data_IF_853544224820
#
_entry.id   IF_853544224820
#
_cell.length_a   1.000
_cell.length_b   1.000
_cell.length_c   1.000
_cell.angle_alpha   90.00
_cell.angle_beta   90.00
_cell.angle_gamma   90.00
#
_symmetry.space_group_name_H-M   'P 1'
#
loop_
_entity.id
_entity.type
_entity.pdbx_description
1 polymer ?
#
# COMPACT_ATOMS: atom_id res chain seq x y z
N UNK A 1 15.57 18.02 -1.54
CA UNK A 1 16.03 16.56 -1.12
C UNK A 1 17.32 16.30 -1.39
N UNK A 2 18.55 16.65 -0.90
CA UNK A 2 19.87 16.57 -1.54
C UNK A 2 19.48 14.63 -2.39
N UNK A 3 20.08 14.80 -3.46
CA UNK A 3 20.54 13.21 -3.63
C UNK A 3 21.53 12.37 -3.42
N UNK A 4 21.40 10.81 -2.66
CA UNK A 4 22.52 10.11 -2.46
C UNK A 4 24.04 10.46 -3.45
N UNK A 5 23.20 10.52 -4.68
CA UNK A 5 24.22 10.43 -5.42
C UNK A 5 25.38 11.65 -5.53
N UNK A 6 24.96 12.94 -4.96
CA UNK A 6 25.34 14.16 -4.94
C UNK A 6 26.38 14.06 -3.49
N UNK A 7 26.05 13.13 -2.87
CA UNK A 7 27.01 12.52 -1.40
C UNK A 7 27.58 11.45 -1.82
N UNK A 8 27.75 11.17 -2.95
CA UNK A 8 28.69 10.05 -3.43
C UNK A 8 28.06 8.24 -2.51
N UNK A 9 26.89 8.82 -1.81
CA UNK A 9 26.42 7.59 -0.96
C UNK A 9 25.51 6.55 -2.15
N UNK A 10 25.36 6.58 -3.09
CA UNK A 10 24.50 5.83 -4.27
C UNK A 10 24.86 4.02 -4.12
N UNK A 11 25.70 3.48 -3.74
CA UNK A 11 25.56 2.53 -4.03
C UNK A 11 25.84 1.66 -2.33
N UNK A 12 25.81 3.03 -1.65
CA UNK A 12 26.51 2.51 -0.15
C UNK A 12 25.33 2.13 0.94
N UNK A 13 24.24 2.69 0.52
CA UNK A 13 22.83 2.44 1.06
C UNK A 13 22.54 1.12 0.68
N UNK A 14 21.84 0.75 1.47
CA UNK A 14 21.78 -1.07 1.18
C UNK A 14 19.93 -1.30 0.54
N UNK A 15 20.05 -2.25 -0.41
CA UNK A 15 19.10 -2.34 -0.90
C UNK A 15 17.36 -2.53 -0.56
N UNK A 16 17.91 -2.81 0.84
CA UNK A 16 16.75 -3.17 1.73
C UNK A 16 16.04 -2.22 2.53
N UNK A 17 16.31 -0.97 2.29
CA UNK A 17 16.30 0.07 2.92
C UNK A 17 15.02 0.84 1.77
N UNK A 18 13.80 1.00 2.45
CA UNK A 18 12.57 1.19 1.91
C UNK A 18 12.85 2.75 1.96
N UNK A 19 12.46 3.53 3.84
CA UNK A 19 12.30 4.44 3.99
C UNK A 19 13.01 5.58 3.54
N UNK A 20 12.89 6.89 3.58
CA UNK A 20 13.40 8.35 2.77
C UNK A 20 14.18 8.46 1.69
N UNK A 21 13.78 6.83 1.09
CA UNK A 21 14.56 6.45 -0.42
C UNK A 21 13.87 7.14 -1.51
N UNK A 22 14.73 7.75 -2.18
CA UNK A 22 13.80 8.08 -3.26
C UNK A 22 13.67 6.97 -4.29
N UNK A 23 12.58 6.93 -4.97
CA UNK A 23 12.02 5.95 -6.29
C UNK A 23 11.80 4.61 -5.02
N UNK A 24 11.50 4.83 -3.95
CA UNK A 24 11.36 3.58 -3.18
C UNK A 24 10.08 4.24 -2.13
N UNK A 25 8.38 3.26 -2.36
CA UNK A 25 7.72 3.58 -1.35
C UNK A 25 7.40 2.57 -0.48
N UNK A 26 6.39 2.90 0.31
CA UNK A 26 5.58 2.03 1.56
C UNK A 26 4.93 0.73 0.24
N UNK A 27 5.27 0.62 -0.52
CA UNK A 27 3.96 -0.03 -1.21
C UNK A 27 5.13 -0.91 -1.79
N UNK A 28 6.36 -0.36 -2.13
CA UNK A 28 7.52 -1.38 -2.90
C UNK A 28 7.99 -2.50 -1.64
N UNK A 29 7.94 -1.79 -0.27
CA UNK A 29 8.47 -2.76 0.94
C UNK A 29 7.55 -3.79 1.74
N UNK A 30 6.26 -3.22 1.30
CA UNK A 30 4.93 -4.43 1.63
C UNK A 30 4.95 -5.36 0.34
N UNK A 31 4.70 -4.93 -0.92
CA UNK A 31 5.19 -6.12 -2.10
C UNK A 31 6.40 -6.80 -1.98
N UNK A 32 7.65 -6.09 -1.93
CA UNK A 32 8.61 -7.18 -1.14
C UNK A 32 8.86 -8.15 -0.35
N UNK A 33 8.44 -7.80 0.87
CA UNK A 33 7.49 -8.82 1.69
C UNK A 33 6.46 -9.96 1.68
N UNK A 34 5.41 -9.27 0.50
CA UNK A 34 4.33 -10.46 0.31
C UNK A 34 4.68 -11.44 -0.71
N UNK A 35 6.39 -11.09 -1.76
CA UNK A 35 6.59 -11.83 -2.37
C UNK A 35 7.34 -13.33 -1.99
N UNK A 36 8.19 -12.37 -1.23
CA UNK A 36 9.18 -13.32 0.02
C UNK A 36 7.51 -14.31 0.11
N UNK A 37 6.74 -13.88 0.77
CA UNK A 37 5.94 -14.81 1.64
C UNK A 37 5.33 -15.36 0.69
N UNK A 38 4.63 -15.52 -0.45
CA UNK A 38 4.03 -15.83 -1.59
C UNK A 38 5.19 -16.90 -2.03
N UNK A 39 6.44 -16.77 -2.44
CA UNK A 39 7.37 -17.74 -2.82
C UNK A 39 7.87 -19.13 -1.74
N UNK A 40 7.30 -18.30 -0.74
CA UNK A 40 7.53 -19.60 0.53
C UNK A 40 6.26 -20.38 0.80
N UNK A 41 5.14 -20.27 -0.01
CA UNK A 41 4.15 -20.76 0.15
C UNK A 41 4.13 -21.86 -1.06
N UNK A 42 4.69 -22.05 -1.86
CA UNK A 42 4.85 -23.01 -3.03
C UNK A 42 5.60 -24.54 -2.23
N UNK A 43 6.50 -24.00 -1.81
CA UNK A 43 7.08 -25.05 -0.65
C UNK A 43 6.96 -25.99 0.18
N UNK A 44 5.53 -25.17 0.60
CA UNK A 44 5.31 -25.65 2.17
C UNK A 44 5.72 -25.00 3.21
N UNK A 45 6.83 -24.34 2.80
CA UNK A 45 7.26 -23.57 3.86
C UNK A 45 6.51 -23.03 5.39
N UNK A 46 7.72 -22.70 6.48
CA UNK A 46 6.49 -21.98 7.60
C UNK A 46 7.78 -20.79 7.37
N UNK A 47 7.37 -19.83 6.90
CA UNK A 47 7.50 -18.08 6.90
C UNK A 47 7.18 -17.31 8.09
N UNK A 48 8.30 -17.42 9.09
CA UNK A 48 7.97 -16.90 9.94
C UNK A 48 8.67 -14.80 9.85
N UNK A 49 7.69 -14.00 10.21
CA UNK A 49 7.87 -12.71 9.86
C UNK A 49 8.33 -12.10 11.52
N UNK A 50 8.83 -11.49 11.72
CA UNK A 50 10.04 -10.70 13.14
C UNK A 50 9.71 -9.42 12.98
N UNK A 51 8.84 -8.55 13.70
CA UNK A 51 8.78 -6.81 13.46
C UNK A 51 9.38 -6.22 14.44
N UNK A 52 10.52 -5.90 14.15
CA UNK A 52 11.78 -5.14 15.49
C UNK A 52 11.42 -3.90 15.73
N UNK A 53 11.50 -3.31 16.78
CA UNK A 53 11.10 -2.24 17.26
C UNK A 53 12.44 -1.03 18.07
N UNK A 54 13.26 -0.12 17.69
CA UNK A 54 13.65 -0.09 18.27
C UNK A 54 13.18 1.48 19.31
N UNK A 55 14.10 1.13 20.39
CA UNK A 55 14.02 2.27 21.46
C UNK A 55 13.79 3.90 21.15
N UNK A 56 13.44 4.77 20.89
CA UNK A 56 13.43 6.24 20.43
C UNK A 56 14.78 6.22 18.97
N UNK A 57 14.45 5.17 17.97
CA UNK A 57 15.49 5.43 17.72
C UNK A 57 16.31 6.62 16.41
N UNK A 58 15.54 7.72 16.56
CA UNK A 58 16.21 9.13 16.20
C UNK A 58 16.71 9.68 17.13
N UNK A 59 16.15 10.09 18.45
CA UNK A 59 16.41 10.04 19.58
C UNK A 59 17.84 9.50 19.93
N UNK A 60 18.04 8.00 19.92
CA UNK A 60 19.45 7.85 20.23
C UNK A 60 19.94 7.13 19.20
N UNK A 61 19.90 8.09 18.10
CA UNK A 61 21.02 8.25 16.70
C UNK A 61 22.87 8.70 17.25
N UNK A 62 23.90 7.81 17.73
CA UNK A 62 24.45 8.12 18.07
C UNK A 62 25.90 9.38 16.67
N UNK A 63 25.85 9.80 17.36
CA UNK A 63 26.37 10.87 16.48
C UNK A 63 27.91 10.01 16.17
N UNK A 64 29.02 10.07 16.87
CA UNK A 64 30.75 9.41 16.48
C UNK A 64 30.28 7.97 16.03
N UNK A 65 29.24 7.39 15.87
CA UNK A 65 28.89 6.27 15.38
C UNK A 65 28.67 6.57 13.63
N UNK A 66 28.03 7.76 13.41
CA UNK A 66 27.27 7.58 12.45
C UNK A 66 28.50 8.32 11.40
N UNK A 67 29.39 9.17 12.13
CA UNK A 67 30.18 10.06 11.36
C UNK A 67 31.49 9.04 11.08
N UNK A 68 31.92 7.61 11.68
CA UNK A 68 32.46 6.97 11.37
C UNK A 68 31.82 6.13 10.40
N UNK A 69 30.86 5.45 9.99
CA UNK A 69 30.41 5.06 8.99
C UNK A 69 30.99 6.11 7.88
N UNK A 70 30.14 7.30 7.96
CA UNK A 70 30.37 7.88 6.73
C UNK A 70 31.42 7.90 6.31
N UNK A 71 33.09 8.16 7.16
CA UNK A 71 34.15 7.74 6.65
C UNK A 71 34.19 6.36 6.23
N UNK A 72 33.80 5.34 6.85
CA UNK A 72 33.93 4.22 5.81
C UNK A 72 33.24 3.82 4.76
N UNK A 73 32.47 5.09 4.89
CA UNK A 73 31.36 4.84 2.93
C UNK A 73 32.16 5.54 1.65
N UNK A 74 33.21 6.22 2.32
CA UNK A 74 33.95 6.71 1.13
C UNK A 74 33.80 8.49 0.57
N UNK A 75 32.62 8.66 1.92
CA UNK A 75 32.18 10.07 1.82
C UNK A 75 33.49 11.34 1.83
N UNK A 76 33.61 12.03 0.82
CA UNK A 76 34.68 13.14 0.47
C UNK A 76 34.62 13.74 2.11
N UNK A 77 36.09 13.97 2.58
CA UNK A 77 36.30 14.09 3.60
C UNK A 77 35.97 15.57 4.32
N UNK A 78 35.61 16.67 3.27
CA UNK A 78 34.83 17.57 3.85
C UNK A 78 33.39 17.66 4.19
N UNK A 79 32.92 16.79 3.67
CA UNK A 79 31.48 16.55 3.61
C UNK A 79 31.21 15.58 4.93
N UNK A 80 32.43 14.81 5.25
CA UNK A 80 31.92 14.47 6.53
C UNK A 80 32.59 15.50 7.65
N UNK A 81 33.00 16.05 7.54
CA UNK A 81 33.61 17.22 8.60
C UNK A 81 32.33 18.53 8.72
N UNK A 82 31.78 18.84 7.54
CA UNK A 82 29.93 19.31 7.58
C UNK A 82 29.18 18.66 8.13
N UNK A 83 28.87 17.60 8.26
CA UNK A 83 28.16 16.97 8.61
C UNK A 83 28.38 16.68 10.48
N UNK A 84 29.78 16.09 10.69
CA UNK A 84 30.29 16.12 12.01
C UNK A 84 29.98 17.97 12.32
N UNK A 85 30.36 18.93 12.07
CA UNK A 85 30.08 19.98 12.73
C UNK A 85 28.74 20.23 13.06
N UNK A 86 27.54 19.75 12.21
CA UNK A 86 26.22 20.15 12.09
C UNK A 86 25.96 18.74 13.26
N UNK A 87 26.13 17.86 13.54
CA UNK A 87 25.74 17.19 14.72
C UNK A 87 26.35 17.60 15.88
N UNK A 88 27.85 18.00 16.10
CA UNK A 88 28.65 18.32 17.10
C UNK A 88 28.08 19.81 17.79
N UNK A 89 27.26 20.40 16.94
CA UNK A 89 26.92 21.92 17.53
C UNK A 89 25.56 22.01 17.77
N UNK A 90 24.81 20.36 18.08
CA UNK A 90 23.12 20.48 18.76
C UNK A 90 23.03 21.40 20.08
N UNK A 91 22.43 22.28 20.06
CA UNK A 91 21.92 22.86 21.59
C UNK A 91 20.84 23.03 21.31
N UNK A 92 19.91 22.09 22.75
CA UNK A 92 19.21 22.49 23.31
C UNK A 92 18.87 23.22 24.24
N UNK A 93 18.21 24.21 23.47
CA UNK A 93 18.05 25.50 24.88
C UNK A 93 15.91 25.40 25.22
N UNK A 94 15.94 25.12 26.28
CA UNK A 94 14.53 25.33 27.30
C UNK A 94 14.56 26.69 27.79
N UNK A 95 13.38 27.65 27.27
CA UNK A 95 13.09 28.60 27.63
C UNK A 95 13.80 29.55 27.62
N UNK A 96 15.45 29.27 27.28
CA UNK A 96 16.46 30.46 27.58
C UNK A 96 17.29 30.33 28.99
N UNK A 97 16.93 29.74 29.55
CA UNK A 97 17.66 29.18 31.06
C UNK A 97 18.24 27.56 31.00
N UNK A 98 18.04 26.91 30.03
CA UNK A 98 18.77 25.45 30.15
C UNK A 98 19.10 25.24 28.88
N UNK A 99 20.75 25.31 28.42
CA UNK A 99 21.24 24.49 27.33
C UNK A 99 21.93 23.33 27.42
N UNK A 100 21.76 22.28 26.86
CA UNK A 100 21.92 21.14 26.71
C UNK A 100 23.06 20.69 25.62
N UNK A 101 24.11 20.47 25.34
CA UNK A 101 24.31 19.67 24.54
C UNK A 101 24.25 18.02 24.06
N UNK A 102 23.84 18.16 23.05
CA UNK A 102 23.31 16.41 22.77
C UNK A 102 24.48 15.85 21.97
N UNK A 103 24.75 14.58 22.27
CA UNK A 103 25.57 13.86 21.62
C UNK A 103 24.90 12.63 20.96
N UNK A 104 23.44 12.65 21.36
CA UNK A 104 22.60 11.49 20.25
C UNK A 104 21.48 12.00 20.72
N UNK A 105 21.08 12.16 18.85
CA UNK A 105 20.07 12.46 17.96
C UNK A 105 20.10 12.57 16.55
N UNK A 106 19.13 12.43 16.13
CA UNK A 106 18.66 12.65 14.71
C UNK A 106 17.56 14.43 15.00
N UNK A 107 17.97 15.43 14.76
CA UNK A 107 16.42 16.74 15.47
C UNK A 107 15.74 16.19 14.49
N UNK A 108 14.43 16.12 15.11
CA UNK A 108 12.86 15.60 14.20
C UNK A 108 12.44 16.72 13.79
N UNK A 109 12.12 16.87 12.14
CA UNK A 109 12.11 17.75 11.72
C UNK A 109 13.18 18.32 10.95
N UNK A 110 14.78 18.07 11.21
CA UNK A 110 15.54 18.71 10.41
C UNK A 110 15.39 17.80 9.02
N UNK A 111 16.09 18.55 7.81
CA UNK A 111 16.11 17.47 6.37
C UNK A 111 16.98 16.89 6.37
N UNK A 112 17.96 16.81 7.06
CA UNK A 112 19.11 15.53 7.05
C UNK A 112 18.89 14.65 8.13
N UNK A 113 18.18 14.34 8.89
CA UNK A 113 17.57 13.61 10.31
C UNK A 113 17.43 12.13 9.18
N UNK A 114 16.31 12.32 8.39
CA UNK A 114 16.13 11.09 7.62
C UNK A 114 17.44 9.99 6.95
N UNK A 115 18.31 11.02 6.43
CA UNK A 115 19.36 10.80 5.32
C UNK A 115 20.79 9.98 6.77
N UNK A 116 20.76 10.76 7.91
CA UNK A 116 21.67 10.42 8.87
C UNK A 116 20.99 9.33 9.67
N UNK A 117 19.46 8.77 10.09
CA UNK A 117 19.02 7.50 10.19
C UNK A 117 19.60 6.10 9.46
N UNK A 118 19.26 6.75 8.10
CA UNK A 118 19.65 5.89 7.05
C UNK A 118 20.75 5.32 6.88
N UNK A 119 21.66 6.47 6.73
CA UNK A 119 23.00 5.62 7.78
C UNK A 119 23.23 4.91 8.76
N UNK A 120 23.15 5.57 9.60
CA UNK A 120 23.02 4.90 10.66
C UNK A 120 22.28 3.32 11.22
N UNK A 121 21.77 2.94 10.51
CA UNK A 121 21.27 1.57 10.47
C UNK A 121 21.29 0.54 9.24
N UNK A 122 22.60 1.52 7.94
CA UNK A 122 22.68 0.45 6.95
C UNK A 122 23.62 -0.33 7.37
N UNK A 123 23.95 -0.53 7.81
CA UNK A 123 25.10 -1.92 8.17
C UNK A 123 24.41 -2.89 8.53
N UNK A 124 23.14 -2.83 9.61
CA UNK A 124 22.01 -3.79 9.89
C UNK A 124 21.81 -4.38 8.69
N UNK A 125 21.54 -3.57 7.89
CA UNK A 125 20.42 -4.40 6.73
C UNK A 125 21.67 -4.99 5.68
N UNK A 126 23.30 -5.11 5.85
CA UNK A 126 24.04 -5.74 5.08
C UNK A 126 24.77 -7.00 6.05
N UNK A 127 24.28 -7.03 7.64
CA UNK A 127 24.49 -8.13 8.31
C UNK A 127 24.27 -9.37 7.45
N UNK A 128 25.53 -10.28 7.60
CA UNK A 128 25.58 -11.93 6.89
C UNK A 128 24.36 -12.23 7.79
N UNK A 129 23.11 -12.40 7.61
CA UNK A 129 21.81 -13.74 8.24
C UNK A 129 21.83 -14.47 7.64
N UNK A 130 21.65 -15.29 8.81
CA UNK A 130 21.28 -17.17 8.07
C UNK A 130 20.50 -17.45 6.76
N UNK A 131 20.82 -18.69 6.70
CA UNK A 131 20.22 -19.00 5.40
C UNK A 131 18.75 -18.82 5.27
N UNK A 132 18.06 -18.58 4.26
CA UNK A 132 16.73 -18.31 4.08
C UNK A 132 15.94 -17.46 4.95
N UNK A 133 16.99 -16.28 5.72
CA UNK A 133 16.67 -15.16 6.06
C UNK A 133 16.81 -14.08 4.88
N UNK A 134 15.72 -13.00 5.41
CA UNK A 134 15.83 -11.77 4.24
C UNK A 134 15.32 -10.54 5.54
N UNK A 135 16.35 -9.35 5.07
CA UNK A 135 15.82 -8.33 6.31
C UNK A 135 15.79 -7.45 5.15
N UNK A 136 14.65 -6.22 5.73
CA UNK A 136 14.33 -4.84 5.35
C UNK A 136 13.57 -4.12 6.39
N UNK A 137 14.06 -2.48 5.69
CA UNK A 137 13.63 -1.78 6.55
C UNK A 137 12.78 -0.35 6.28
N UNK A 138 11.66 -0.09 6.85
CA UNK A 138 10.89 1.04 6.57
C UNK A 138 11.38 2.79 7.35
N UNK A 139 12.24 3.35 7.33
CA UNK A 139 13.06 4.03 8.50
C UNK A 139 13.61 2.91 9.56
N UNK A 140 12.97 3.67 10.99
CA UNK A 140 13.44 2.83 11.91
C UNK A 140 12.09 1.59 12.28
N UNK A 141 11.05 0.99 11.45
CA UNK A 141 10.83 0.06 11.00
C UNK A 141 11.58 -1.23 10.89
N UNK A 142 12.06 -2.26 11.43
CA UNK A 142 12.77 -3.44 10.71
C UNK A 142 12.27 -4.14 10.88
N UNK A 143 12.51 -5.40 9.87
CA UNK A 143 11.97 -6.57 9.50
C UNK A 143 12.70 -7.66 8.78
N UNK A 144 12.49 -8.51 9.26
CA UNK A 144 12.78 -9.80 9.35
C UNK A 144 12.30 -11.05 8.57
N UNK A 145 11.94 -11.61 7.86
CA UNK A 145 11.54 -13.04 7.32
C UNK A 145 12.78 -14.02 7.37
N UNK A 146 11.87 -15.05 7.78
CA UNK A 146 12.88 -16.63 8.19
C UNK A 146 11.82 -17.54 7.64
N UNK A 147 12.10 -18.57 6.67
CA UNK A 147 11.71 -19.46 6.08
C UNK A 147 12.11 -20.49 6.74
N UNK A 148 11.61 -21.92 7.37
CA UNK A 148 11.59 -23.30 7.74
C UNK A 148 10.79 -23.94 7.19
N UNK A 149 11.47 -25.65 7.33
CA UNK A 149 10.84 -26.45 6.85
C UNK A 149 9.50 -26.93 8.51
N UNK A 150 10.48 -26.68 9.32
CA UNK A 150 10.04 -27.03 10.84
C UNK A 150 9.90 -26.64 11.94
N UNK A 151 8.97 -26.32 12.63
CA UNK A 151 9.58 -25.08 14.37
C UNK A 151 10.98 -25.06 14.63
N UNK A 152 11.48 -26.50 14.87
CA UNK A 152 13.18 -26.15 15.44
C UNK A 152 14.42 -25.52 14.43
N UNK A 153 13.49 -25.44 13.06
CA UNK A 153 14.53 -24.74 11.71
C UNK A 153 14.37 -23.21 11.92
N UNK A 154 12.78 -22.89 12.61
CA UNK A 154 12.75 -21.79 12.89
C UNK A 154 12.92 -20.89 13.95
N UNK A 155 12.82 -21.80 15.43
CA UNK A 155 13.51 -21.73 16.34
C UNK A 155 14.59 -20.98 16.75
N UNK A 156 15.95 -22.15 15.93
CA UNK A 156 17.14 -22.08 15.91
C UNK A 156 17.80 -20.44 15.02
N UNK A 157 17.11 -20.67 13.73
CA UNK A 157 17.46 -20.02 12.79
C UNK A 157 17.15 -18.29 13.25
N UNK A 158 16.14 -18.43 14.36
CA UNK A 158 15.86 -17.00 14.93
C UNK A 158 16.30 -16.65 16.21
N UNK A 159 16.95 -17.37 16.86
CA UNK A 159 18.04 -17.52 17.73
C UNK A 159 19.24 -16.87 17.22
N UNK A 160 19.69 -17.21 16.04
CA UNK A 160 20.71 -16.74 15.92
C UNK A 160 20.26 -15.40 14.75
N UNK A 161 19.61 -14.98 14.52
CA UNK A 161 18.85 -13.86 14.10
C UNK A 161 18.98 -12.46 15.24
N UNK A 162 18.24 -12.93 16.26
CA UNK A 162 18.39 -12.56 18.11
C UNK A 162 19.97 -11.94 18.12
N UNK A 163 20.56 -13.02 18.00
CA UNK A 163 22.34 -13.00 18.80
C UNK A 163 22.91 -11.81 17.73
N UNK A 164 22.74 -11.95 16.48
CA UNK A 164 23.15 -10.75 15.36
C UNK A 164 22.67 -9.68 15.91
N UNK A 165 21.36 -9.23 15.88
CA UNK A 165 20.61 -8.24 16.39
C UNK A 165 20.98 -7.25 17.96
N UNK A 166 21.27 -7.83 18.47
CA UNK A 166 21.77 -7.33 19.95
C UNK A 166 23.15 -7.15 20.26
N UNK A 167 23.53 -7.67 19.16
CA UNK A 167 25.47 -7.39 18.84
C UNK A 167 25.38 -6.12 18.34
N UNK A 168 24.59 -6.11 17.37
CA UNK A 168 24.60 -5.19 16.27
C UNK A 168 24.32 -3.32 17.42
N UNK A 169 23.10 -3.73 17.74
CA UNK A 169 22.30 -3.20 18.72
C UNK A 169 23.21 -2.43 19.70
N UNK A 170 24.09 -3.38 20.31
CA UNK A 170 25.00 -2.99 21.18
C UNK A 170 26.16 -2.23 20.86
N UNK A 171 26.99 -2.39 19.35
CA UNK A 171 28.04 -1.53 18.98
C UNK A 171 27.63 -0.21 18.77
N UNK A 172 26.66 0.04 18.54
CA UNK A 172 25.62 1.05 17.95
C UNK A 172 24.74 2.54 18.81
N UNK A 173 25.23 1.51 20.31
CA UNK A 173 24.60 2.12 21.66
C UNK A 173 22.87 2.55 21.52
N UNK A 174 22.13 1.32 20.53
CA UNK A 174 20.87 1.21 20.34
C UNK A 174 19.81 -0.12 21.38
N UNK A 175 18.91 0.13 21.46
CA UNK A 175 17.80 -1.17 22.26
C UNK A 175 16.72 -1.29 21.60
N UNK A 176 16.93 -2.69 20.83
CA UNK A 176 15.59 -3.24 20.31
C UNK A 176 14.62 -3.41 21.42
N UNK A 177 13.60 -3.14 21.53
CA UNK A 177 12.42 -3.33 22.48
C UNK A 177 11.32 -4.80 22.23
N UNK A 178 12.10 -5.91 22.88
CA UNK A 178 11.69 -6.87 23.21
C UNK A 178 10.07 -7.41 23.70
N UNK A 179 9.52 -6.31 24.05
CA UNK A 179 8.41 -6.50 24.44
C UNK A 179 6.94 -5.69 23.32
N UNK A 180 7.71 -5.00 22.17
CA UNK A 180 7.30 -4.17 21.36
C UNK A 180 7.72 -4.97 19.85
N UNK A 181 8.44 -6.13 20.01
CA UNK A 181 8.48 -6.67 19.21
C UNK A 181 7.99 -7.53 18.85
N UNK A 182 7.20 -7.74 17.60
CA UNK A 182 5.94 -8.77 16.89
C UNK A 182 6.15 -10.04 16.42
N UNK A 183 5.72 -10.95 16.65
CA UNK A 183 5.97 -12.22 15.51
C UNK A 183 4.62 -12.35 15.00
N UNK A 184 4.82 -13.15 13.52
CA UNK A 184 3.51 -13.34 12.59
C UNK A 184 4.10 -14.79 11.70
N UNK A 185 3.14 -15.54 12.09
CA UNK A 185 3.25 -16.93 10.88
C UNK A 185 2.39 -16.97 9.63
N UNK A 186 3.32 -16.99 8.34
CA UNK A 186 2.31 -17.51 7.47
C UNK A 186 3.06 -18.63 6.68
N UNK A 187 1.80 -19.42 6.13
CA UNK A 187 1.85 -20.62 5.99
C UNK A 187 0.68 -21.30 5.42
N UNK A 188 1.33 -22.21 4.40
CA UNK A 188 -0.39 -22.83 3.98
C UNK A 188 -1.05 -24.09 4.56
N UNK A 189 0.15 -24.61 5.88
CA UNK A 189 -0.23 -25.90 6.53
C UNK A 189 -1.49 -25.32 7.71
N UNK A 190 -2.74 -26.42 7.31
CA UNK A 190 -3.93 -26.43 8.55
C UNK A 190 -3.55 -26.23 9.58
N UNK A 191 -2.35 -26.99 10.38
CA UNK A 191 -1.78 -26.94 11.81
C UNK A 191 -0.53 -25.91 11.40
N UNK A 192 -0.61 -24.94 12.26
CA UNK A 192 0.47 -24.09 12.55
C UNK A 192 1.50 -23.98 13.99
N UNK A 193 2.59 -24.93 13.43
CA UNK A 193 2.88 -25.38 14.77
C UNK A 193 4.01 -23.88 15.25
N UNK A 194 3.76 -23.66 16.68
CA UNK A 194 4.29 -22.50 17.14
C UNK A 194 5.30 -22.58 18.14
N UNK A 195 6.75 -21.77 17.02
CA UNK A 195 7.85 -21.62 17.78
C UNK A 195 7.88 -20.66 18.90
N UNK A 196 8.76 -21.21 20.25
CA UNK A 196 8.99 -20.67 21.35
C UNK A 196 9.93 -19.76 21.01
N UNK A 197 9.91 -18.52 21.12
CA UNK A 197 10.71 -17.55 20.41
C UNK A 197 11.07 -16.54 22.04
N UNK A 198 12.07 -16.24 22.16
CA UNK A 198 13.00 -15.60 23.49
C UNK A 198 14.31 -14.82 23.05
N UNK A 199 13.56 -13.29 23.26
CA UNK A 199 14.62 -12.51 22.86
C UNK A 199 14.71 -11.91 24.01
N UNK A 200 16.45 -11.48 24.40
CA UNK A 200 16.48 -10.79 25.67
C UNK A 200 15.61 -10.56 26.73
N UNK A 201 15.40 -11.86 27.32
CA UNK A 201 14.63 -12.65 28.04
C UNK A 201 12.82 -12.44 28.58
N UNK A 202 12.58 -12.14 27.03
CA UNK A 202 11.12 -12.03 26.54
C UNK A 202 10.49 -13.27 25.41
N UNK A 203 9.63 -13.74 26.16
CA UNK A 203 8.44 -14.78 25.16
C UNK A 203 7.86 -13.67 24.08
N UNK A 204 8.33 -13.71 22.84
CA UNK A 204 7.32 -12.80 21.59
C UNK A 204 6.35 -13.92 21.77
N UNK A 205 5.35 -13.17 21.32
CA UNK A 205 3.65 -13.85 20.73
C UNK A 205 4.02 -14.35 19.76
N UNK A 206 3.23 -14.83 18.85
CA UNK A 206 3.15 -15.32 18.00
C UNK A 206 1.73 -14.81 17.70
N UNK A 207 1.30 -14.00 16.76
CA UNK A 207 0.01 -13.03 16.01
C UNK A 207 -0.04 -13.90 15.11
N UNK A 208 -1.52 -14.24 14.79
CA UNK A 208 -2.05 -14.60 13.43
C UNK A 208 -2.12 -13.59 12.37
N UNK A 209 -2.43 -12.36 12.95
CA UNK A 209 -2.62 -10.96 12.13
C UNK A 209 -1.28 -10.01 12.32
N UNK A 210 -0.62 -9.80 11.58
CA UNK A 210 0.35 -8.51 11.33
C UNK A 210 0.01 -7.25 10.94
N UNK A 211 0.23 -6.61 11.60
CA UNK A 211 0.21 -4.96 10.81
C UNK A 211 1.87 -4.26 10.51
N UNK A 212 1.58 -4.05 9.08
CA UNK A 212 3.05 -3.40 8.71
C UNK A 212 2.52 -2.73 7.81
N UNK A 213 3.34 -1.13 7.80
CA UNK A 213 2.99 0.20 6.70
C UNK A 213 1.84 0.18 6.78
N UNK A 214 0.50 0.07 7.56
CA UNK A 214 -0.96 0.63 7.51
C UNK A 214 -1.89 -1.13 6.72
N UNK A 215 -1.20 -2.08 6.34
CA UNK A 215 -1.84 -2.64 6.09
C UNK A 215 -1.59 -3.79 6.59
N UNK A 216 -2.72 -4.76 6.66
CA UNK A 216 -3.34 -5.66 7.95
C UNK A 216 -3.29 -7.36 7.13
N UNK A 217 -1.82 -7.78 7.62
CA UNK A 217 -1.66 -9.22 6.81
C UNK A 217 -2.23 -10.39 7.57
N UNK A 218 -2.81 -10.94 7.17
CA UNK A 218 -3.37 -12.13 7.73
C UNK A 218 -2.79 -13.64 7.21
N UNK A 219 -2.95 -14.10 7.83
CA UNK A 219 -1.79 -15.97 7.70
C UNK A 219 -2.21 -16.48 6.43
N UNK A 220 -3.11 -16.34 5.86
CA UNK A 220 -3.08 -16.89 4.60
C UNK A 220 -3.27 -15.83 2.79
N UNK A 221 -3.20 -14.75 3.54
CA UNK A 221 -2.99 -13.34 2.49
C UNK A 221 -4.04 -13.49 1.80
N UNK A 222 -5.46 -13.52 2.15
CA UNK A 222 -6.76 -13.71 1.84
C UNK A 222 -7.68 -11.91 1.92
N UNK A 223 -6.58 -10.87 2.99
CA UNK A 223 -6.86 -9.54 2.56
C UNK A 223 -7.96 -9.21 2.81
N UNK A 224 -9.24 -9.74 3.34
CA UNK A 224 -11.16 -9.37 3.50
C UNK A 224 -10.93 -8.69 5.17
N UNK A 225 -9.73 -8.74 5.75
CA UNK A 225 -10.10 -8.14 7.21
C UNK A 225 -8.82 -6.83 6.50
N UNK A 226 -7.61 -6.70 5.99
CA UNK A 226 -7.47 -5.12 5.61
C UNK A 226 -8.51 -4.30 5.25
N UNK A 227 -9.03 -5.35 3.70
CA UNK A 227 -10.20 -4.31 3.35
C UNK A 227 -11.42 -3.93 4.23
N UNK A 228 -11.79 -4.68 5.16
CA UNK A 228 -13.02 -4.32 6.00
C UNK A 228 -12.30 -3.06 6.82
N UNK A 229 -11.30 -2.76 7.59
CA UNK A 229 -10.71 -1.82 7.99
C UNK A 229 -9.95 -0.65 7.69
N UNK A 230 -9.82 -1.09 6.29
CA UNK A 230 -9.90 0.21 5.37
C UNK A 230 -10.94 0.42 5.04
N UNK A 231 -11.91 -0.04 5.03
CA UNK A 231 -13.47 0.70 4.88
C UNK A 231 -14.11 1.06 6.19
N UNK A 232 -14.06 0.29 7.13
CA UNK A 232 -14.74 0.94 8.27
C UNK A 232 -14.00 2.51 8.41
N UNK A 233 -12.39 2.55 8.50
CA UNK A 233 -11.77 3.75 8.76
C UNK A 233 -12.24 5.41 7.37
N UNK A 234 -12.59 4.41 5.92
CA UNK A 234 -13.33 5.46 5.46
C UNK A 234 -14.72 5.81 5.89
N UNK A 235 -15.47 5.33 6.29
CA UNK A 235 -16.27 5.27 6.93
C UNK A 235 -16.32 6.24 7.93
N UNK A 236 -15.43 6.43 8.93
CA UNK A 236 -15.45 7.38 9.51
C UNK A 236 -14.83 8.75 9.07
N UNK A 237 -14.38 8.82 8.67
CA UNK A 237 -14.52 10.20 7.49
C UNK A 237 -15.88 10.48 6.66
N UNK A 238 -16.79 9.38 6.42
CA UNK A 238 -18.01 9.57 6.06
C UNK A 238 -18.93 10.20 6.93
N UNK A 239 -18.87 9.57 8.28
CA UNK A 239 -19.94 10.08 9.23
C UNK A 239 -19.48 11.84 9.38
N UNK A 240 -18.52 12.71 9.24
CA UNK A 240 -18.71 13.75 9.33
C UNK A 240 -18.94 14.67 8.18
N UNK A 241 -18.55 13.90 7.22
CA UNK A 241 -18.70 14.56 5.81
C UNK A 241 -20.09 14.49 5.54
N UNK A 242 -21.15 13.46 5.61
CA UNK A 242 -21.97 13.27 5.47
C UNK A 242 -23.12 14.57 6.73
N UNK A 243 -22.72 14.73 7.63
CA UNK A 243 -23.39 16.03 8.63
C UNK A 243 -23.38 17.13 7.65
N UNK A 244 -22.16 17.30 6.86
CA UNK A 244 -21.65 18.46 6.44
C UNK A 244 -22.92 18.82 4.61
N UNK A 245 -23.08 17.59 4.26
CA UNK A 245 -23.92 17.68 3.21
C UNK A 245 -25.11 16.56 3.27
N UNK A 246 -26.22 17.53 3.10
CA UNK A 246 -27.85 16.99 2.42
C UNK A 246 -28.29 17.49 1.36
N UNK A 247 -29.19 16.71 0.78
CA UNK A 247 -29.75 16.61 -0.85
C UNK A 247 -29.94 18.06 -0.82
N UNK A 248 -30.51 19.27 -0.07
CA UNK A 248 -31.30 20.36 -0.04
C UNK A 248 -30.19 21.80 0.43
N UNK A 249 -29.10 20.91 1.00
CA UNK A 249 -28.57 22.43 1.52
C UNK A 249 -26.92 21.51 1.36
N UNK A 250 -25.60 22.13 2.05
CA UNK A 250 -24.57 21.90 2.33
C UNK A 250 -23.50 22.01 0.88
N UNK A 251 -22.63 20.93 1.06
CA UNK A 251 -21.72 21.31 0.05
C UNK A 251 -22.01 20.19 -1.25
N UNK A 252 -21.71 21.51 -2.14
CA UNK A 252 -21.73 20.97 -3.80
C UNK A 252 -20.88 19.72 -4.27
N UNK A 253 -21.80 19.32 -5.31
CA UNK A 253 -21.18 18.39 -5.88
C UNK A 253 -20.11 17.93 -6.34
N UNK A 254 -19.03 18.80 -6.92
CA UNK A 254 -18.18 19.13 -7.44
C UNK A 254 -16.77 18.90 -6.26
N UNK A 255 -17.21 19.19 -4.83
CA UNK A 255 -16.75 19.07 -3.40
C UNK A 255 -16.67 17.89 -2.92
N UNK A 256 -17.79 17.49 -2.73
CA UNK A 256 -17.88 15.92 -2.29
C UNK A 256 -17.07 15.04 -3.46
N UNK A 257 -17.24 15.14 -4.86
CA UNK A 257 -16.49 14.41 -5.33
C UNK A 257 -15.12 14.27 -5.49
N UNK A 258 -14.24 15.88 -5.12
CA UNK A 258 -13.26 15.80 -4.69
C UNK A 258 -12.74 15.07 -3.30
N UNK A 259 -13.74 15.27 -2.62
CA UNK A 259 -13.30 14.80 -0.96
C UNK A 259 -13.52 12.57 -0.76
N UNK A 260 -14.74 12.55 -1.70
CA UNK A 260 -14.67 11.33 -2.15
C UNK A 260 -13.09 11.09 -2.86
N UNK A 261 -12.60 11.35 -3.87
CA UNK A 261 -11.46 11.01 -4.52
C UNK A 261 -10.24 10.89 -3.88
N UNK A 262 -9.99 12.24 -2.92
CA UNK A 262 -9.05 12.66 -2.02
C UNK A 262 -8.76 11.46 -0.95
N UNK A 263 -10.10 11.44 -0.28
CA UNK A 263 -9.96 10.75 1.00
C UNK A 263 -10.33 9.30 1.17
N UNK A 264 -11.77 9.02 0.57
CA UNK A 264 -12.28 8.30 0.72
C UNK A 264 -11.66 7.00 -0.11
N UNK A 265 -11.76 7.14 -1.72
CA UNK A 265 -11.33 6.15 -2.49
C UNK A 265 -9.70 5.97 -2.03
N UNK A 266 -8.87 7.02 -1.76
CA UNK A 266 -7.36 7.07 -1.59
C UNK A 266 -6.97 5.70 -0.12
N UNK A 267 -8.46 6.05 0.92
CA UNK A 267 -8.30 4.69 2.01
C UNK A 267 -8.74 3.73 1.80
N UNK A 268 -9.36 3.47 0.76
CA UNK A 268 -10.09 2.16 0.97
C UNK A 268 -9.10 1.05 -0.55
N UNK A 269 -8.72 2.48 -1.27
CA UNK A 269 -7.61 1.68 -1.99
C UNK A 269 -6.11 1.69 -2.11
N UNK A 270 -5.71 2.31 -1.02
CA UNK A 270 -4.20 1.90 -0.17
C UNK A 270 -4.01 0.70 -0.17
N UNK A 271 -2.77 0.94 -1.01
CA UNK A 271 -2.00 -0.81 -1.11
C UNK A 271 -2.45 -1.99 -2.19
N UNK A 272 -3.28 -1.52 -2.76
CA UNK A 272 -4.29 -2.12 -3.49
C UNK A 272 -3.21 -3.09 -4.77
N UNK A 273 -1.89 -2.76 -4.77
CA UNK A 273 -1.90 -3.59 -6.31
C UNK A 273 -1.11 -5.07 -4.93
N UNK A 274 -0.96 -4.95 -4.09
CA UNK A 274 -0.46 -5.96 -3.09
C UNK A 274 -1.44 -7.03 -3.12
N UNK A 275 -3.22 -6.59 -2.66
CA UNK A 275 -4.28 -7.10 -2.20
C UNK A 275 -5.27 -7.57 -3.32
N UNK A 276 -4.79 -7.29 -4.70
CA UNK A 276 -5.69 -7.22 -5.59
C UNK A 276 -6.35 -8.31 -6.21
N UNK A 277 -5.38 -9.70 -5.75
CA UNK A 277 -5.96 -10.77 -5.94
C UNK A 277 -7.48 -11.23 -5.11
N UNK A 278 -7.60 -10.15 -4.19
CA UNK A 278 -8.48 -10.21 -3.27
C UNK A 278 -10.31 -9.90 -4.17
N UNK A 279 -9.96 -8.98 -4.98
CA UNK A 279 -10.92 -9.23 -6.26
C UNK A 279 -11.47 -10.16 -7.05
N UNK A 280 -10.40 -11.26 -6.96
CA UNK A 280 -11.61 -12.47 -7.96
C UNK A 280 -12.48 -12.73 -7.33
N UNK A 281 -12.58 -12.46 -5.49
CA UNK A 281 -13.89 -12.89 -4.83
C UNK A 281 -14.98 -11.66 -4.83
N UNK A 282 -16.61 -12.45 -5.73
CA UNK A 282 -17.52 -11.78 -6.17
C UNK A 282 -17.74 -11.05 -4.52
N UNK A 283 -17.84 -11.52 -3.48
CA UNK A 283 -18.32 -10.48 -2.42
C UNK A 283 -17.12 -9.50 -2.11
N UNK A 284 -15.77 -9.49 -2.14
CA UNK A 284 -15.21 -8.22 -2.18
C UNK A 284 -15.18 -7.18 -2.74
N UNK A 285 -15.65 -7.54 -3.93
CA UNK A 285 -16.03 -6.01 -4.66
C UNK A 285 -17.77 -6.04 -4.75
N UNK A 286 -18.69 -6.80 -4.02
CA UNK A 286 -19.58 -6.17 -3.56
C UNK A 286 -19.64 -5.35 -2.59
N UNK A 287 -18.76 -5.79 -1.30
CA UNK A 287 -18.27 -5.15 -0.19
C UNK A 287 -18.06 -3.71 -0.36
N UNK A 288 -16.76 -3.37 -1.60
CA UNK A 288 -16.30 -2.26 -1.89
C UNK A 288 -17.29 -1.38 -2.45
N UNK A 289 -18.22 -1.75 -3.27
CA UNK A 289 -19.37 -0.90 -4.44
C UNK A 289 -20.43 -0.91 -3.64
N UNK A 290 -20.73 -1.25 -2.26
CA UNK A 290 -21.42 -1.09 -1.67
C UNK A 290 -21.23 0.32 -1.05
N UNK A 291 -20.08 0.17 -0.45
CA UNK A 291 -19.28 1.44 0.04
C UNK A 291 -19.37 2.75 -0.59
N UNK A 292 -19.00 2.94 -1.72
CA UNK A 292 -18.89 3.30 -3.09
C UNK A 292 -20.19 3.54 -3.18
N UNK A 293 -21.12 3.36 -3.61
CA UNK A 293 -22.14 3.31 -3.62
C UNK A 293 -23.18 4.94 -2.77
N UNK A 294 -22.83 4.53 -1.44
CA UNK A 294 -22.98 5.35 -0.51
C UNK A 294 -22.67 6.80 -0.61
N UNK A 295 -21.33 7.21 -1.09
CA UNK A 295 -20.67 8.33 -1.43
C UNK A 295 -21.57 8.78 -2.82
N UNK A 296 -21.55 7.80 -4.36
CA UNK A 296 -22.13 8.52 -5.12
C UNK A 296 -23.51 8.87 -4.98
N UNK A 297 -24.29 8.19 -4.08
CA UNK A 297 -25.85 8.80 -3.82
C UNK A 297 -25.42 10.38 -3.06
N UNK A 298 -24.82 10.45 -2.30
CA UNK A 298 -24.11 12.28 -1.95
C UNK A 298 -24.04 12.73 -2.96
N UNK A 299 -22.48 12.16 -3.98
CA UNK A 299 -22.67 13.49 -5.22
C UNK A 299 -23.37 13.61 -5.82
N UNK A 300 -23.88 12.94 -6.40
CA UNK A 300 -25.41 13.15 -7.44
C UNK A 300 -26.81 13.94 -6.99
N UNK A 301 -26.98 13.70 -5.51
CA UNK A 301 -28.15 13.84 -5.04
C UNK A 301 -29.18 13.28 -5.21
N UNK A 302 -28.83 11.60 -5.81
CA UNK A 302 -30.12 10.71 -6.17
C UNK A 302 -30.64 10.34 -5.46
N UNK A 303 -31.72 9.53 -5.73
CA UNK A 303 -32.61 8.88 -5.08
C UNK A 303 -32.27 7.34 -4.49
N UNK A 304 -31.78 6.92 -3.51
CA UNK A 304 -31.60 5.65 -2.75
C UNK A 304 -31.72 4.35 -3.69
N UNK A 305 -32.51 4.15 -4.64
CA UNK A 305 -32.90 3.31 -5.39
C UNK A 305 -32.43 3.46 -7.08
N UNK A 306 -32.00 4.58 -7.43
CA UNK A 306 -30.71 4.58 -8.38
C UNK A 306 -30.02 3.47 -8.63
N UNK A 307 -29.64 3.36 -9.97
CA UNK A 307 -29.00 1.49 -10.08
C UNK A 307 -27.77 2.25 -9.92
N UNK A 308 -26.29 1.31 -8.92
CA UNK A 308 -24.86 1.99 -8.80
C UNK A 308 -24.44 1.72 -10.08
N UNK A 309 -24.81 1.36 -11.17
CA UNK A 309 -23.80 2.08 -12.35
C UNK A 309 -24.43 3.17 -13.04
N UNK A 310 -25.60 3.52 -12.79
CA UNK A 310 -26.28 5.06 -13.24
C UNK A 310 -25.49 5.91 -12.47
N UNK A 311 -25.31 5.97 -10.84
CA UNK A 311 -24.58 6.94 -10.01
C UNK A 311 -23.10 6.79 -10.52
N UNK A 312 -22.68 6.18 -10.70
CA UNK A 312 -20.95 6.34 -11.46
C UNK A 312 -20.75 7.19 -12.41
N UNK A 313 -21.59 6.62 -13.51
CA UNK A 313 -21.45 7.64 -15.07
C UNK A 313 -21.92 8.75 -14.48
N UNK A 314 -23.40 9.45 -14.05
CA UNK A 314 -23.27 11.00 -13.50
C UNK A 314 -22.61 11.53 -12.34
N UNK A 315 -21.72 10.66 -11.77
CA UNK A 315 -20.62 11.42 -10.83
C UNK A 315 -19.41 11.30 -11.44
N UNK A 316 -19.43 10.90 -12.26
CA UNK A 316 -18.02 10.70 -13.61
C UNK A 316 -16.75 10.28 -12.88
N UNK A 317 -17.49 9.35 -12.21
CA UNK A 317 -15.92 8.20 -11.22
C UNK A 317 -15.96 6.58 -11.40
N UNK A 318 -15.06 6.32 -11.80
CA UNK A 318 -15.02 4.56 -12.07
C UNK A 318 -15.78 3.76 -11.42
N UNK A 319 -16.62 2.54 -11.38
CA UNK A 319 -16.80 1.77 -10.31
C UNK A 319 -15.42 1.30 -9.79
N UNK A 320 -15.38 0.73 -8.51
CA UNK A 320 -14.23 0.82 -7.57
C UNK A 320 -13.05 -0.32 -7.81
N UNK A 321 -13.58 -1.04 -8.37
CA UNK A 321 -12.76 -2.79 -8.84
C UNK A 321 -12.34 -2.53 -9.79
N UNK A 322 -12.89 -1.56 -11.20
CA UNK A 322 -12.34 -0.87 -11.97
C UNK A 322 -10.91 0.06 -11.82
N UNK A 323 -11.47 1.26 -11.23
CA UNK A 323 -10.71 1.90 -10.39
C UNK A 323 -9.25 1.27 -9.58
N UNK A 324 -9.51 0.36 -8.56
CA UNK A 324 -8.28 -0.55 -7.96
C UNK A 324 -7.45 -1.44 -9.23
N UNK A 325 -7.93 -2.19 -10.12
CA UNK A 325 -7.17 -2.34 -11.35
C UNK A 325 -6.34 -1.44 -12.03
N UNK A 326 -6.47 0.10 -12.63
CA UNK A 326 -6.53 0.72 -12.51
C UNK A 326 -4.71 1.33 -12.36
N UNK A 327 -5.08 1.79 -10.79
CA UNK A 327 -4.13 2.19 -10.03
C UNK A 327 -2.86 1.03 -9.57
N UNK A 328 -3.14 -0.33 -10.01
CA UNK A 328 -2.19 -1.70 -10.07
C UNK A 328 -1.39 -1.53 -11.16
N UNK A 329 -2.04 -1.15 -12.17
CA UNK A 329 -1.17 -1.44 -13.93
C UNK A 329 -0.61 0.07 -13.54
N UNK A 330 -0.82 0.69 -13.53
CA UNK A 330 0.29 1.99 -14.01
C UNK A 330 1.53 1.94 -12.98
N UNK A 331 1.47 1.66 -11.17
CA UNK A 331 3.05 1.07 -11.29
C UNK A 331 3.82 -0.07 -11.43
N UNK A 332 2.74 -0.76 -12.12
CA UNK A 332 3.80 -2.30 -13.02
C UNK A 332 4.09 -2.05 -14.12
N UNK A 333 3.06 -1.09 -14.92
CA UNK A 333 3.82 -0.74 -16.32
C UNK A 333 5.18 -0.15 -16.68
N UNK A 334 5.23 1.28 -15.58
CA UNK A 334 6.28 1.28 -15.10
C UNK A 334 7.90 0.32 -14.36
N UNK A 335 7.44 -0.53 -13.84
CA UNK A 335 8.51 -1.19 -12.86
C UNK A 335 8.53 -2.53 -13.25
N UNK A 336 7.64 -3.01 -13.69
CA UNK A 336 7.87 -4.37 -14.50
C UNK A 336 6.57 -5.18 -13.61
N UNK A 337 6.08 -6.00 -14.05
CA UNK A 337 5.08 -7.65 -13.23
C UNK A 337 5.67 -8.54 -12.42
N UNK A 338 5.44 -8.53 -11.13
CA UNK A 338 6.07 -9.38 -10.55
C UNK A 338 5.08 -11.05 -10.61
N UNK A 339 6.37 -12.11 -10.02
CA UNK A 339 5.89 -13.31 -11.17
C UNK A 339 4.77 -13.65 -10.09
N UNK A 340 4.24 -13.84 -8.83
CA UNK A 340 3.37 -14.08 -8.00
C UNK A 340 1.71 -13.59 -8.48
N UNK A 341 1.56 -12.59 -9.39
CA UNK A 341 0.71 -11.88 -10.06
C UNK A 341 -0.19 -12.43 -10.51
N UNK A 342 -1.40 -13.19 -10.36
CA UNK A 342 -2.69 -13.54 -11.07
C UNK A 342 -2.55 -13.07 -12.44
N UNK A 343 -2.96 -14.12 -12.82
CA UNK A 343 -3.21 -13.98 -14.37
C UNK A 343 -4.29 -13.39 -14.30
N UNK A 344 -4.18 -11.93 -15.12
CA UNK A 344 -5.92 -10.81 -15.45
C UNK A 344 -6.20 -12.39 -16.59
N UNK A 345 -7.58 -12.45 -16.98
CA UNK A 345 -7.86 -13.00 -17.85
C UNK A 345 -7.18 -12.03 -18.97
N UNK A 346 -6.17 -12.89 -20.21
CA UNK A 346 -5.95 -12.13 -21.40
C UNK A 346 -7.04 -12.27 -21.78
N UNK A 347 -7.31 -11.60 -22.95
CA UNK A 347 -8.99 -10.75 -22.93
C UNK A 347 -8.93 -11.92 -24.08
N UNK A 348 -9.78 -13.06 -24.50
CA UNK A 348 -10.35 -13.90 -23.12
C UNK A 348 -10.98 -14.89 -23.42
N UNK A 349 -12.58 -15.08 -22.71
CA UNK A 349 -13.35 -15.79 -22.39
C UNK A 349 -14.48 -15.51 -22.60
N UNK A 350 -15.65 -16.50 -23.42
CA UNK A 350 -16.82 -16.26 -23.88
C UNK A 350 -18.04 -15.78 -22.94
N UNK A 351 -18.36 -14.86 -22.70
CA UNK A 351 -19.34 -14.25 -21.27
C UNK A 351 -20.82 -14.72 -21.77
N UNK A 352 -21.61 -15.60 -20.84
CA UNK A 352 -22.47 -15.92 -21.24
C UNK A 352 -23.80 -15.17 -21.02
N UNK A 353 -25.44 -14.73 -21.61
CA UNK A 353 -25.90 -13.50 -22.18
C UNK A 353 -26.82 -12.75 -21.46
N UNK A 354 -26.24 -13.08 -20.05
CA UNK A 354 -27.04 -11.92 -19.13
C UNK A 354 -26.47 -11.19 -18.33
N UNK A 355 -25.81 -10.58 -18.64
CA UNK A 355 -25.28 -8.76 -18.40
C UNK A 355 -24.91 -7.93 -19.61
N UNK A 356 -25.80 -7.40 -19.78
CA UNK A 356 -25.98 -6.50 -20.45
C UNK A 356 -25.24 -4.81 -20.30
N UNK A 357 -24.18 -4.83 -19.95
CA UNK A 357 -22.92 -4.04 -19.82
C UNK A 357 -21.98 -3.92 -21.39
N UNK A 358 -22.84 -4.75 -22.67
CA UNK A 358 -22.41 -5.77 -23.56
C UNK A 358 -21.32 -4.59 -24.78
N UNK A 359 -21.53 -3.72 -24.66
CA UNK A 359 -20.74 -3.67 -25.83
C UNK A 359 -18.87 -2.69 -26.05
N UNK A 360 -19.05 -2.35 -24.61
CA UNK A 360 -17.54 -1.71 -24.24
C UNK A 360 -16.74 -2.68 -23.45
N UNK A 361 -16.85 -4.00 -23.59
CA UNK A 361 -16.16 -5.04 -22.95
C UNK A 361 -15.80 -6.44 -23.79
N UNK A 362 -16.13 -6.08 -25.26
CA UNK A 362 -15.65 -7.14 -26.03
C UNK A 362 -14.49 -6.66 -27.22
N UNK A 363 -14.39 -5.56 -26.85
CA UNK A 363 -13.12 -4.74 -28.36
C UNK A 363 -11.83 -5.42 -27.31
N UNK A 364 -11.78 -4.96 -25.80
CA UNK A 364 -10.62 -5.14 -24.79
C UNK A 364 -9.82 -6.45 -24.71
N UNK A 365 -10.27 -7.46 -26.13
CA UNK A 365 -9.63 -8.88 -25.86
C UNK A 365 -8.54 -9.09 -27.20
N UNK A 366 -7.97 -8.99 -27.64
CA UNK A 366 -6.17 -9.19 -28.39
C UNK A 366 -6.16 -9.58 -29.45
N UNK A 367 -4.99 -10.17 -29.97
CA UNK A 367 -3.52 -10.11 -28.98
C UNK A 367 -2.35 -8.90 -29.76
N UNK A 368 -1.02 -9.20 -29.16
CA UNK A 368 0.38 -9.29 -29.02
C UNK A 368 0.50 -7.93 -29.52
N UNK A 369 1.80 -7.61 -28.84
CA UNK A 369 3.19 -6.71 -29.45
C UNK A 369 3.10 -4.98 -28.57
N UNK A 370 2.14 -5.15 -28.44
CA UNK A 370 3.06 -2.89 -28.10
C UNK A 370 2.50 -2.50 -26.79
N UNK A 371 2.77 -3.27 -25.75
CA UNK A 371 1.69 -3.09 -24.36
C UNK A 371 1.84 -1.96 -23.30
N UNK A 372 2.67 -0.99 -23.94
CA UNK A 372 3.29 0.15 -22.64
C UNK A 372 2.30 1.26 -23.31
N UNK A 373 2.54 1.69 -25.23
CA UNK A 373 1.79 2.57 -25.59
C UNK A 373 0.14 2.46 -25.76
N UNK A 374 -0.16 0.88 -25.76
CA UNK A 374 -1.61 0.97 -25.51
C UNK A 374 -2.51 1.02 -24.23
N UNK A 375 -1.54 0.77 -23.14
CA UNK A 375 -2.14 1.07 -21.95
C UNK A 375 -2.07 2.80 -21.86
N UNK A 376 -1.38 3.18 -22.71
CA UNK A 376 -1.41 4.65 -21.96
C UNK A 376 -1.75 5.52 -23.23
N UNK A 377 -3.00 5.06 -24.19
CA UNK A 377 -3.72 4.94 -24.97
C UNK A 377 -5.20 4.75 -24.25
N UNK A 378 -5.50 3.96 -23.59
CA UNK A 378 -6.25 3.49 -23.47
C UNK A 378 -6.96 4.29 -22.00
N UNK A 379 -6.05 4.69 -20.98
CA UNK A 379 -5.76 5.51 -20.26
C UNK A 379 -6.55 6.82 -20.34
N UNK A 380 -5.90 7.43 -22.11
CA UNK A 380 -6.08 8.43 -22.02
C UNK A 380 -7.91 9.13 -22.62
N UNK A 381 -8.14 7.84 -23.49
CA UNK A 381 -9.47 7.57 -24.12
C UNK A 381 -10.78 7.53 -22.96
N UNK A 382 -10.15 7.04 -21.90
CA UNK A 382 -10.87 6.88 -20.80
C UNK A 382 -10.76 8.22 -19.45
N UNK A 383 -9.79 8.81 -19.79
CA UNK A 383 -10.06 10.75 -19.33
C UNK A 383 -10.55 11.44 -19.99
N UNK A 384 -10.52 11.27 -21.47
CA UNK A 384 -11.55 11.71 -22.07
C UNK A 384 -12.77 11.95 -22.64
N UNK A 385 -13.56 10.65 -22.30
CA UNK A 385 -14.48 10.32 -21.84
C UNK A 385 -15.33 11.14 -20.77
N UNK A 386 -14.33 11.12 -19.68
CA UNK A 386 -14.40 11.68 -18.26
C UNK A 386 -14.69 13.30 -18.26
N UNK A 387 -13.80 14.15 -19.08
CA UNK A 387 -13.52 14.85 -19.21
C UNK A 387 -14.94 15.74 -20.06
N UNK A 388 -15.70 14.70 -21.26
CA UNK A 388 -16.79 15.17 -21.88
C UNK A 388 -17.81 14.88 -20.89
N UNK A 389 -17.81 13.97 -19.86
CA UNK A 389 -18.96 13.89 -18.76
C UNK A 389 -18.45 15.11 -17.80
N UNK A 390 -17.67 15.36 -17.44
CA UNK A 390 -17.59 16.80 -16.71
C UNK A 390 -17.75 18.02 -17.18
N UNK A 391 -17.65 18.42 -18.52
CA UNK A 391 -18.13 18.93 -19.59
C UNK A 391 -19.80 18.98 -18.94
N UNK A 392 -20.25 18.44 -19.44
CA UNK A 392 -22.11 17.86 -19.83
C UNK A 392 -22.43 18.22 -18.16
N UNK A 393 -21.48 17.78 -16.96
CA UNK A 393 -22.17 17.99 -15.45
C UNK A 393 -22.09 19.65 -15.19
N UNK A 394 -21.26 19.95 -15.68
CA UNK A 394 -20.94 21.96 -15.81
C UNK A 394 -21.87 22.53 -16.72
N UNK A 395 -22.54 22.13 -17.64
CA UNK A 395 -23.45 22.75 -18.48
C UNK A 395 -25.17 21.95 -17.54
N UNK A 396 -25.42 21.00 -16.76
CA UNK A 396 -26.26 21.06 -15.86
C UNK A 396 -26.92 21.73 -14.66
N UNK A 397 -25.04 22.32 -13.75
CA UNK A 397 -24.80 23.11 -13.33
C UNK A 397 -25.06 24.62 -13.17
N UNK A 398 -24.46 25.07 -14.64
CA UNK A 398 -24.97 26.38 -15.02
C UNK A 398 -26.41 26.73 -15.25
N UNK A 399 -27.39 25.36 -15.60
CA UNK A 399 -28.70 26.02 -15.76
C UNK A 399 -28.68 26.00 -16.83
N UNK A 400 -27.64 25.45 -18.08
CA UNK A 400 -27.80 25.64 -19.59
C UNK A 400 -28.94 24.32 -19.94
N UNK A 401 -28.63 23.52 -19.64
CA UNK A 401 -29.52 21.95 -19.37
C UNK A 401 -30.32 20.73 -18.33
N UNK A 402 -31.42 20.91 -18.41
CA UNK A 402 -32.30 20.69 -17.74
C UNK A 402 -31.86 18.94 -17.14
N UNK A 403 -31.95 19.18 -15.95
CA UNK A 403 -31.74 17.53 -15.38
C UNK A 403 -32.54 16.61 -16.36
N UNK A 404 -32.42 15.57 -16.03
CA UNK A 404 -33.17 14.27 -16.76
C UNK A 404 -34.01 13.71 -15.93
N UNK A 405 -35.42 14.64 -16.43
CA UNK A 405 -37.03 14.14 -15.76
C UNK A 405 -36.83 12.66 -16.07
N UNK A 406 -37.40 12.16 -14.59
CA UNK A 406 -37.62 10.68 -14.16
C UNK A 406 -38.01 9.66 -15.68
N UNK A 407 -37.30 8.60 -15.95
CA UNK A 407 -37.72 7.64 -16.42
C UNK A 407 -39.51 7.27 -16.09
N UNK A 408 -40.35 7.30 -17.58
CA UNK A 408 -41.42 7.48 -17.06
C UNK A 408 -41.73 5.34 -16.54
N UNK A 409 -42.61 5.29 -16.06
CA UNK A 409 -42.79 4.12 -15.25
C UNK A 409 -43.61 3.06 -15.76
N UNK A 410 -43.73 3.34 -17.28
CA UNK A 410 -44.42 2.40 -18.47
C UNK A 410 -44.08 1.67 -18.91
N UNK A 411 -42.44 0.93 -19.23
CA UNK A 411 -41.72 0.07 -19.56
C UNK A 411 -41.47 -1.21 -18.68
N UNK A 412 -42.50 -1.23 -17.82
CA UNK A 412 -42.81 -2.42 -16.90
C UNK A 412 -43.49 -3.96 -17.60
N UNK A 413 -42.69 -4.34 -18.55
CA UNK A 413 -43.39 -4.98 -19.17
C UNK A 413 -42.30 -6.47 -19.54
N UNK A 414 -42.16 -7.79 -19.12
CA UNK A 414 -41.63 -9.07 -19.39
C UNK A 414 -41.34 -8.82 -21.43
N UNK A 415 -40.24 -8.84 -21.64
CA UNK A 415 -39.37 -9.26 -22.82
C UNK A 415 -38.52 -10.59 -21.99
N UNK A 416 -38.98 -11.92 -21.88
CA UNK A 416 -38.89 -13.08 -22.20
C UNK A 416 -38.82 -13.69 -23.76
N UNK A 417 -37.73 -14.26 -23.79
CA UNK A 417 -37.35 -15.65 -25.11
C UNK A 417 -38.25 -15.61 -25.54
N UNK A 418 -38.51 -15.66 -27.16
CA UNK A 418 -39.01 -16.26 -27.80
C UNK A 418 -39.48 -15.96 -29.18
N UNK A 419 -39.22 -14.84 -29.72
CA UNK A 419 -38.78 -14.41 -31.02
C UNK A 419 -37.45 -14.13 -32.31
N UNK A 420 -36.50 -14.77 -31.69
CA UNK A 420 -35.28 -14.68 -32.94
C UNK A 420 -34.70 -16.45 -32.94
N UNK A 421 -36.25 -17.24 -32.74
CA UNK A 421 -35.44 -18.14 -33.38
C UNK A 421 -36.40 -18.01 -35.35
N UNK A 422 -35.66 -17.70 -36.17
CA UNK A 422 -36.20 -17.58 -37.96
C UNK A 422 -35.50 -16.74 -38.29
N UNK A 423 -33.84 -17.45 -38.53
CA UNK A 423 -33.42 -16.38 -40.06
C UNK A 423 -32.04 -17.75 -39.84
N UNK A 424 -32.29 -19.32 -39.90
CA UNK A 424 -30.83 -20.01 -40.75
C UNK A 424 -31.20 -19.71 -41.99
N UNK A 425 -29.85 -19.09 -42.66
CA UNK A 425 -29.67 -19.46 -44.09
C UNK A 425 -30.64 -20.06 -45.06
N UNK A 426 -30.30 -19.57 -46.45
CA UNK A 426 -28.95 -19.93 -46.91
C UNK A 426 -28.12 -18.52 -46.82
#
# INVERSE_FOLDING_TARGET
MYKLDDLGLKNWISRNQFGFMKGRSTLDAIDNLVTNIEKNKQPKLLTLCLFFYIRGAFDNAWHPGIVNKLKDSGCPIWMVKLLHSYLSDIIVSYNNEFSLNIEKSCPQGGILSPLLWNININDLLDLNLPNNSHIQAYADDVFVIIAGKTKSDLEFTTSEVFRIFDRWASNNKLVFDSKKTEAAIFTSKRIVPKPALVFNGNVIEIKEKAKYLGVTLDRKLLWTEHIRNRINSAKQYSTKLMCAAKCTWGLKPRALKNMYLSVIESTILYAVPVWIAALNKKYIIRMLSSVQRLYLILITKSFRTAQTDVLTALAGVLPIDLRAKELTIMPYAKKGRPEYWPEFPTPGIPISSRTKSHILVKQLLSPAGSKISKLEEEVASLRAINEQLIKKMEKIESGEVNPPKSVPREEKELITIDDIETCKSP
#
